data_IF_030740618118
#
_entry.id   IF_030740618118
#
_cell.length_a   1.000
_cell.length_b   1.000
_cell.length_c   1.000
_cell.angle_alpha   90.00
_cell.angle_beta   90.00
_cell.angle_gamma   90.00
#
_symmetry.space_group_name_H-M   'P 1'
#
loop_
_entity.id
_entity.type
_entity.pdbx_description
1 polymer ?
#
# COMPACT_ATOMS: atom_id res chain seq x y z
N UNK A 1 -24.30 2.97 6.26
CA UNK A 1 -22.68 3.77 6.59
C UNK A 1 -21.48 2.17 6.52
N UNK A 2 -20.60 2.88 5.95
CA UNK A 2 -19.72 2.22 5.71
C UNK A 2 -18.79 1.80 7.27
N UNK A 3 -18.74 1.17 7.94
CA UNK A 3 -18.37 0.83 9.34
C UNK A 3 -16.72 0.57 9.79
N UNK A 4 -15.94 0.87 8.24
CA UNK A 4 -14.84 1.19 8.08
C UNK A 4 -14.51 2.69 8.24
N UNK A 5 -13.91 2.90 8.72
CA UNK A 5 -13.33 4.51 9.21
C UNK A 5 -12.20 4.96 7.67
N UNK A 6 -11.88 5.91 7.86
CA UNK A 6 -11.07 6.70 6.51
C UNK A 6 -9.88 5.50 6.45
N UNK A 7 -9.58 4.87 5.41
CA UNK A 7 -8.44 4.04 4.66
C UNK A 7 -7.21 4.30 5.38
N UNK A 8 -6.45 3.40 5.88
CA UNK A 8 -5.11 3.67 6.60
C UNK A 8 -4.37 4.27 5.27
N UNK A 9 -4.28 3.69 4.38
CA UNK A 9 -3.34 4.67 3.59
C UNK A 9 -3.39 5.91 3.19
N UNK A 10 -4.99 6.40 3.03
CA UNK A 10 -5.40 7.40 2.74
C UNK A 10 -4.51 8.58 4.12
N UNK A 11 -4.75 8.07 5.21
CA UNK A 11 -4.19 8.84 6.84
C UNK A 11 -2.80 8.63 6.67
N UNK A 12 -2.25 7.69 6.58
CA UNK A 12 -0.45 7.46 6.24
C UNK A 12 0.43 8.46 5.83
N UNK A 13 0.69 9.40 6.64
CA UNK A 13 1.41 10.34 6.01
C UNK A 13 3.08 10.20 6.10
N UNK A 14 3.43 9.24 6.86
CA UNK A 14 4.61 8.30 6.71
C UNK A 14 5.01 7.72 5.51
N UNK A 15 3.94 7.83 4.67
CA UNK A 15 4.20 7.16 2.69
C UNK A 15 4.32 8.63 2.30
N UNK A 16 4.03 9.75 2.50
CA UNK A 16 3.91 10.96 2.00
C UNK A 16 4.77 10.92 0.56
N UNK A 17 4.97 11.14 -0.46
CA UNK A 17 5.55 11.42 -1.74
C UNK A 17 6.41 9.78 -2.27
N UNK A 18 6.09 8.51 -1.51
CA UNK A 18 6.13 7.32 -1.85
C UNK A 18 5.56 7.04 -3.20
N UNK A 19 6.61 6.66 -4.35
CA UNK A 19 5.79 5.91 -5.39
C UNK A 19 5.31 7.24 -6.09
N UNK A 20 5.35 8.40 -5.83
CA UNK A 20 5.18 9.48 -6.17
C UNK A 20 3.50 9.90 -5.96
N UNK A 21 3.65 9.31 -4.64
CA UNK A 21 1.81 9.12 -4.31
C UNK A 21 1.76 10.44 -3.23
N UNK A 22 -0.07 10.43 -2.85
CA UNK A 22 -0.08 11.14 -1.75
C UNK A 22 -0.08 10.33 -0.54
N UNK A 23 0.25 10.62 0.59
CA UNK A 23 0.52 9.63 1.70
C UNK A 23 0.53 8.48 1.51
N UNK A 24 -0.48 7.02 2.06
CA UNK A 24 0.04 5.64 1.50
C UNK A 24 -0.43 5.66 0.13
N UNK A 25 -1.01 6.26 -0.61
CA UNK A 25 -2.17 5.70 -1.89
C UNK A 25 -1.55 5.03 -2.62
N UNK A 26 -0.30 5.03 -3.25
CA UNK A 26 0.46 4.61 -4.01
C UNK A 26 1.44 3.53 -3.19
N UNK A 27 1.46 3.08 -2.07
CA UNK A 27 2.40 2.01 -1.32
C UNK A 27 1.18 1.54 -0.31
N UNK A 28 -0.11 1.44 -0.62
CA UNK A 28 -0.76 0.86 0.04
C UNK A 28 -0.59 -0.46 0.84
N UNK A 29 -0.38 -1.48 0.22
CA UNK A 29 0.50 -2.79 0.47
C UNK A 29 1.57 -2.89 1.41
N UNK A 30 2.25 -1.35 1.83
CA UNK A 30 3.09 -1.60 2.89
C UNK A 30 2.49 -0.40 3.82
N UNK A 31 1.22 -0.15 4.10
CA UNK A 31 0.31 0.43 5.25
C UNK A 31 -0.20 -0.88 5.97
N UNK A 32 0.18 -0.60 7.44
CA UNK A 32 -0.78 -1.71 7.81
C UNK A 32 -2.38 -1.36 7.91
N UNK A 33 -3.44 -2.71 8.27
CA UNK A 33 -4.49 -1.68 8.48
C UNK A 33 -5.42 -1.82 6.95
N UNK A 34 -4.76 -1.77 5.97
CA UNK A 34 -5.64 -1.54 4.84
C UNK A 34 -6.10 -2.99 4.30
N UNK A 35 -6.96 -2.41 3.83
CA UNK A 35 -8.15 -3.19 2.98
C UNK A 35 -8.05 -3.99 1.87
N UNK A 36 -7.03 -4.72 1.30
CA UNK A 36 -7.29 -5.01 0.03
C UNK A 36 -8.06 -5.52 -0.27
N UNK A 37 -9.83 -5.14 -0.70
CA UNK A 37 -10.54 -6.16 -1.19
C UNK A 37 -11.90 -6.33 0.07
N UNK A 38 -11.50 -5.30 1.06
CA UNK A 38 -12.51 -5.27 2.15
C UNK A 38 -12.07 -6.63 3.20
N UNK A 39 -11.64 -7.41 3.49
CA UNK A 39 -11.19 -8.08 4.54
C UNK A 39 -9.40 -7.57 4.97
N UNK A 40 -9.34 -8.14 6.02
CA UNK A 40 -8.18 -7.53 7.28
C UNK A 40 -7.43 -8.70 6.78
N UNK A 41 -6.17 -8.76 5.95
CA UNK A 41 -5.16 -9.86 5.36
C UNK A 41 -3.94 -10.02 5.96
N UNK A 42 -4.52 -10.04 7.22
CA UNK A 42 -3.46 -11.04 8.41
C UNK A 42 -2.00 -10.63 8.55
N UNK A 43 -1.20 -11.60 8.32
CA UNK A 43 0.55 -11.41 8.78
C UNK A 43 1.25 -9.93 7.31
N UNK A 44 2.08 -9.14 7.84
CA UNK A 44 2.70 -9.04 6.72
C UNK A 44 3.29 -9.82 4.94
N UNK A 45 3.19 -11.22 5.27
CA UNK A 45 4.17 -11.75 4.42
C UNK A 45 2.72 -12.81 3.65
N UNK A 46 1.62 -12.47 4.14
CA UNK A 46 0.42 -12.90 3.70
C UNK A 46 -0.25 -11.82 2.40
N UNK A 47 -0.20 -10.43 2.77
CA UNK A 47 -0.37 -9.57 2.16
C UNK A 47 0.44 -9.19 1.53
N UNK A 48 1.88 -9.60 1.32
CA UNK A 48 2.57 -9.13 -0.10
C UNK A 48 2.06 -10.08 -1.60
N UNK A 49 1.90 -11.62 -0.50
CA UNK A 49 1.37 -12.55 -2.11
C UNK A 49 -0.23 -11.88 -2.90
N UNK A 50 -0.54 -11.56 -1.69
CA UNK A 50 -2.07 -10.38 -2.49
C UNK A 50 -1.89 -9.59 -3.30
N UNK A 51 -0.80 -8.53 -2.67
CA UNK A 51 -0.51 -7.31 -3.23
C UNK A 51 -0.07 -7.58 -4.39
N UNK A 52 1.01 -8.59 -4.75
CA UNK A 52 1.86 -8.79 -6.12
C UNK A 52 0.87 -9.32 -7.39
N UNK A 53 -0.46 -9.93 -6.83
CA UNK A 53 -1.49 -10.30 -8.03
C UNK A 53 -2.45 -9.09 -7.98
N UNK A 54 -2.95 -7.87 -6.87
CA UNK A 54 -2.87 -6.26 -7.16
C UNK A 54 -3.23 -5.92 -7.95
N UNK A 55 -3.53 -5.67 -9.35
CA UNK A 55 -3.86 -4.84 -10.49
C UNK A 55 -2.95 -3.20 -10.25
N UNK A 56 -3.59 -2.93 -9.44
CA UNK A 56 -3.23 -1.42 -8.94
C UNK A 56 -1.76 -1.34 -8.52
N UNK A 57 -1.42 -2.64 -7.90
CA UNK A 57 0.40 -2.81 -7.39
C UNK A 57 1.00 -2.62 -8.53
N UNK A 58 0.66 -3.77 -9.87
CA UNK A 58 1.29 -3.90 -10.62
C UNK A 58 1.42 -2.76 -11.44
N UNK A 59 -0.01 -2.16 -11.70
CA UNK A 59 0.24 -0.65 -12.37
C UNK A 59 1.34 0.56 -11.86
N UNK A 60 1.30 0.42 -10.29
CA UNK A 60 2.09 1.15 -10.13
C UNK A 60 3.52 0.63 -9.66
N UNK A 61 4.07 -0.51 -9.75
CA UNK A 61 5.07 -0.82 -10.06
C UNK A 61 5.80 -0.56 -11.85
N UNK A 62 5.00 -0.93 -12.62
CA UNK A 62 5.14 -0.29 -14.21
C UNK A 62 5.39 0.68 -14.19
N UNK A 63 4.78 1.61 -13.56
CA UNK A 63 4.36 3.16 -13.86
C UNK A 63 6.19 4.08 -13.15
N UNK A 64 6.55 3.48 -12.09
CA UNK A 64 7.67 4.08 -11.19
C UNK A 64 8.79 3.14 -11.87
N UNK A 65 8.79 1.73 -12.44
CA UNK A 65 9.53 1.81 -13.40
C UNK A 65 10.89 0.42 -12.11
N UNK A 66 11.93 0.17 -12.85
CA UNK A 66 12.50 -0.75 -11.50
C UNK A 66 13.53 -0.19 -10.32
N UNK A 67 14.23 1.57 -11.26
CA UNK A 67 14.80 2.33 -9.97
C UNK A 67 14.19 3.12 -9.18
N UNK A 68 13.23 3.31 -9.23
CA UNK A 68 12.28 4.55 -8.66
C UNK A 68 11.35 3.55 -7.47
N UNK A 69 11.24 2.68 -8.11
CA UNK A 69 9.74 1.72 -7.16
C UNK A 69 10.42 1.28 -5.82
N UNK A 70 9.53 2.07 -5.04
CA UNK A 70 9.76 1.67 -3.27
C UNK A 70 8.53 0.58 -3.18
N UNK A 71 9.13 -0.51 -2.32
CA UNK A 71 8.39 -1.71 -2.08
C UNK A 71 7.80 -0.77 -0.68
N UNK A 72 8.90 -0.46 0.18
CA UNK A 72 8.62 -0.64 1.73
C UNK A 72 8.75 0.78 2.08
N UNK A 73 7.87 1.75 3.11
CA UNK A 73 7.79 2.59 3.67
C UNK A 73 9.41 2.75 4.34
N UNK A 74 9.91 3.46 4.18
CA UNK A 74 10.87 3.91 5.35
C UNK A 74 10.98 3.71 6.78
N UNK A 75 11.74 3.32 7.38
CA UNK A 75 11.85 3.09 8.67
C UNK A 75 10.39 2.17 9.75
N UNK A 76 9.90 1.69 8.77
CA UNK A 76 8.88 0.75 9.57
C UNK A 76 9.66 -0.67 10.31
N UNK A 77 10.42 -0.47 11.27
CA UNK A 77 10.50 -1.31 12.59
C UNK A 77 9.58 -2.08 12.88
#
# INVERSE_FOLDING_TARGET
>A
MSELGPCPAATCRAANGLNGGRNGGRICWAVAGTLCGGQVQGTFARKQLNCMACDYFKMVKNEEGPLNFMLLIPGQT
#
